data_IF_512345438345
#
_entry.id   IF_512345438345
#
_cell.length_a   1.000
_cell.length_b   1.000
_cell.length_c   1.000
_cell.angle_alpha   90.00
_cell.angle_beta   90.00
_cell.angle_gamma   90.00
#
_symmetry.space_group_name_H-M   'P 1'
#
loop_
_entity.id
_entity.type
_entity.pdbx_description
1 polymer ?
#
# COMPACT_ATOMS: atom_id res chain seq x y z
N UNK A 1 38.81 -7.49 -4.57
CA UNK A 1 38.34 -7.15 -2.86
C UNK A 1 38.48 -5.54 -3.01
N UNK A 2 37.83 -4.85 -2.67
CA UNK A 2 36.70 -4.60 -3.04
C UNK A 2 36.62 -3.37 -2.58
N UNK A 3 35.13 -2.00 -3.28
CA UNK A 3 34.84 -0.88 -2.40
C UNK A 3 32.82 -0.97 -3.51
N UNK A 4 32.48 -1.68 -2.50
CA UNK A 4 30.76 -1.62 -2.65
C UNK A 4 30.33 -0.60 -2.28
N UNK A 5 30.24 0.77 -2.51
CA UNK A 5 29.45 1.60 -1.88
C UNK A 5 28.00 1.66 -1.51
N UNK A 6 27.85 0.87 -0.35
CA UNK A 6 26.90 0.91 0.37
C UNK A 6 25.82 2.15 0.44
N UNK A 7 24.81 2.23 -0.47
CA UNK A 7 23.88 3.72 -0.37
C UNK A 7 23.01 3.24 0.85
N UNK A 8 23.69 3.80 2.15
CA UNK A 8 22.88 3.96 3.17
C UNK A 8 21.63 4.68 2.74
N UNK A 9 20.28 4.20 2.44
CA UNK A 9 19.00 4.72 1.96
C UNK A 9 18.95 5.77 3.69
N UNK A 10 19.19 6.70 3.77
CA UNK A 10 18.87 7.56 5.27
C UNK A 10 17.17 7.36 5.36
N UNK A 11 16.64 6.76 6.33
CA UNK A 11 15.18 6.70 6.51
C UNK A 11 15.23 7.92 7.26
N UNK A 12 14.50 8.93 6.53
CA UNK A 12 13.50 9.89 7.20
C UNK A 12 13.47 10.14 8.99
N UNK A 13 13.84 11.22 9.58
CA UNK A 13 13.38 11.07 10.90
C UNK A 13 11.88 11.13 11.10
N UNK A 14 11.44 10.42 12.10
CA UNK A 14 10.24 10.90 12.74
C UNK A 14 9.71 11.82 12.13
N UNK A 15 10.06 13.18 12.58
CA UNK A 15 9.38 14.44 12.79
C UNK A 15 8.95 14.57 11.02
N UNK A 16 10.50 14.46 10.59
CA UNK A 16 9.89 15.04 8.58
C UNK A 16 8.72 13.73 8.10
N UNK A 17 8.57 12.53 8.81
CA UNK A 17 7.60 11.33 8.58
C UNK A 17 5.87 11.67 9.15
N UNK A 18 6.07 12.67 10.18
CA UNK A 18 4.74 12.88 10.80
C UNK A 18 4.72 14.72 10.00
N UNK A 19 5.23 15.41 9.45
CA UNK A 19 5.27 16.24 8.80
C UNK A 19 4.43 15.98 7.49
N UNK A 20 5.13 14.40 6.58
CA UNK A 20 4.52 13.84 5.43
C UNK A 20 3.41 13.48 5.43
N UNK A 21 2.86 13.11 6.63
CA UNK A 21 1.66 12.37 6.90
C UNK A 21 0.45 13.45 6.81
N UNK A 22 0.91 14.94 7.78
CA UNK A 22 -0.17 15.95 7.09
C UNK A 22 -0.62 16.14 6.21
N UNK A 23 0.25 15.99 4.81
CA UNK A 23 -0.10 16.63 3.70
C UNK A 23 -1.76 16.07 2.92
N UNK A 24 -1.69 15.49 3.55
CA UNK A 24 -2.69 14.69 2.69
C UNK A 24 -4.26 14.81 3.89
N UNK A 25 -4.24 15.72 4.81
CA UNK A 25 -4.96 16.17 6.11
C UNK A 25 -6.09 17.18 5.14
N UNK A 26 -5.40 18.17 4.68
CA UNK A 26 -6.35 18.77 4.49
C UNK A 26 -6.85 18.91 2.99
N UNK A 27 -6.87 17.98 2.23
CA UNK A 27 -7.15 17.29 1.17
C UNK A 27 -7.72 16.50 1.15
N UNK A 28 -8.69 15.62 2.13
CA UNK A 28 -9.08 14.20 1.90
C UNK A 28 -10.45 14.26 1.31
N UNK A 29 -11.12 15.71 1.24
CA UNK A 29 -12.17 15.18 0.45
C UNK A 29 -12.34 15.32 -0.66
N UNK A 30 -11.39 16.54 -1.60
CA UNK A 30 -10.93 16.55 -2.54
C UNK A 30 -10.44 14.83 -3.16
N UNK A 31 -9.98 14.05 -2.43
CA UNK A 31 -8.62 12.96 -2.67
C UNK A 31 -9.72 11.36 -2.65
N UNK A 32 -11.10 11.86 -2.31
CA UNK A 32 -12.03 10.88 -2.26
C UNK A 32 -13.05 11.03 -3.93
N UNK A 33 -12.91 11.76 -4.42
CA UNK A 33 -13.32 11.88 -5.87
C UNK A 33 -12.29 11.96 -7.22
N UNK A 34 -11.06 12.27 -6.63
CA UNK A 34 -10.24 12.15 -7.36
C UNK A 34 -9.50 10.85 -7.43
N UNK A 35 -9.39 9.76 -7.32
CA UNK A 35 -8.79 8.82 -7.36
C UNK A 35 -9.26 7.42 -8.28
N UNK A 36 -7.88 7.12 -9.22
CA UNK A 36 -9.01 6.10 -9.71
C UNK A 36 -9.01 4.56 -8.51
N UNK A 37 -10.16 4.27 -8.87
CA UNK A 37 -10.89 2.70 -8.50
C UNK A 37 -9.52 1.38 -8.81
N UNK A 38 -9.31 0.35 -8.13
CA UNK A 38 -8.68 -0.34 -8.85
C UNK A 38 -9.78 -1.60 -9.64
N UNK A 39 -9.60 -1.97 -10.43
CA UNK A 39 -10.37 -3.01 -11.19
C UNK A 39 -11.02 -4.65 -9.98
N UNK A 40 -12.29 -4.76 -10.09
CA UNK A 40 -13.07 -5.78 -9.45
C UNK A 40 -12.24 -6.63 -9.65
N UNK A 41 -11.52 -7.31 -10.92
CA UNK A 41 -10.67 -8.35 -10.88
C UNK A 41 -9.59 -8.94 -10.34
N UNK A 42 -8.83 -7.52 -10.03
CA UNK A 42 -7.89 -7.52 -9.16
C UNK A 42 -7.84 -8.41 -8.23
N UNK A 43 -9.06 -7.92 -6.97
CA UNK A 43 -9.23 -8.30 -5.71
C UNK A 43 -9.77 -10.20 -6.05
N UNK A 44 -10.24 -10.10 -6.76
CA UNK A 44 -10.81 -11.62 -7.01
C UNK A 44 -9.51 -12.77 -7.52
N UNK A 45 -8.71 -11.80 -8.07
CA UNK A 45 -7.26 -12.54 -8.64
C UNK A 45 -6.38 -13.01 -7.15
N UNK A 46 -6.11 -11.98 -5.91
CA UNK A 46 -5.73 -11.92 -5.09
C UNK A 46 -6.01 -13.20 -3.75
N UNK A 47 -7.62 -13.04 -3.67
CA UNK A 47 -8.30 -14.19 -3.22
C UNK A 47 -8.35 -15.43 -3.74
N UNK A 48 -8.05 -15.44 -4.66
CA UNK A 48 -7.78 -17.21 -5.02
C UNK A 48 -6.38 -17.75 -4.89
N UNK A 49 -5.97 -16.74 -4.63
CA UNK A 49 -4.15 -16.77 -4.15
C UNK A 49 -4.27 -17.70 -2.86
N UNK A 50 -5.22 -17.04 -1.63
CA UNK A 50 -5.04 -17.10 -0.58
C UNK A 50 -5.50 -18.51 -0.22
N UNK A 51 -5.03 -19.62 0.69
CA UNK A 51 -5.42 -20.39 1.19
C UNK A 51 -6.85 -20.67 2.30
N UNK A 52 -7.03 -19.57 2.31
CA UNK A 52 -8.31 -19.01 3.64
C UNK A 52 -8.61 -17.14 3.31
N UNK A 53 -9.72 -16.88 3.81
CA UNK A 53 -10.51 -15.64 3.56
C UNK A 53 -10.90 -14.97 4.77
N UNK A 54 -10.28 -15.10 5.67
CA UNK A 54 -10.98 -15.24 7.19
C UNK A 54 -10.37 -13.33 7.52
N UNK A 55 -9.21 -13.29 7.39
CA UNK A 55 -8.80 -11.57 7.91
C UNK A 55 -8.01 -11.52 6.98
N UNK A 56 -8.09 -10.11 6.58
CA UNK A 56 -7.40 -9.51 5.47
C UNK A 56 -6.81 -7.94 6.29
N UNK A 57 -5.60 -7.58 6.28
CA UNK A 57 -5.02 -6.28 6.71
C UNK A 57 -4.60 -5.31 5.50
N UNK A 58 -5.08 -3.90 5.40
CA UNK A 58 -5.52 -3.03 4.35
C UNK A 58 -4.05 -2.12 5.38
N UNK A 59 -2.77 -1.69 4.80
CA UNK A 59 -2.03 -0.86 5.33
C UNK A 59 -1.74 0.62 4.73
N UNK A 60 -1.62 1.86 5.24
CA UNK A 60 -1.79 3.23 4.25
C UNK A 60 -3.30 2.95 3.96
N UNK A 61 -4.64 2.49 4.64
CA UNK A 61 -5.98 2.47 4.12
C UNK A 61 -6.34 3.43 3.50
N UNK A 62 -5.72 4.91 4.16
CA UNK A 62 -6.46 6.30 3.69
C UNK A 62 -7.92 5.90 3.82
N UNK A 63 -9.09 6.52 3.16
CA UNK A 63 -10.29 6.12 3.18
C UNK A 63 -10.91 4.81 2.42
N UNK A 64 -10.34 4.12 3.11
CA UNK A 64 -10.77 2.56 2.74
C UNK A 64 -11.06 1.60 1.12
N UNK A 65 -10.75 2.43 0.26
CA UNK A 65 -10.99 2.24 -0.87
C UNK A 65 -10.69 1.17 -1.29
N UNK A 66 -9.18 0.40 -0.50
CA UNK A 66 -9.08 -0.64 -1.32
C UNK A 66 -9.69 -1.74 -0.63
N UNK A 67 -9.37 -1.45 1.00
CA UNK A 67 -10.11 -2.33 1.52
C UNK A 67 -11.51 -2.77 1.46
N UNK A 68 -12.28 -1.79 0.71
CA UNK A 68 -13.64 -2.62 0.52
C UNK A 68 -13.97 -3.01 -0.54
N UNK A 69 -12.73 -3.40 -1.55
CA UNK A 69 -12.68 -4.55 -2.81
C UNK A 69 -12.22 -5.60 -2.26
N UNK A 70 -11.31 -5.29 -1.31
CA UNK A 70 -10.87 -6.56 -0.80
C UNK A 70 -12.32 -7.65 0.17
N UNK A 71 -12.90 -6.72 0.76
CA UNK A 71 -14.24 -6.99 1.72
C UNK A 71 -15.13 -7.73 0.87
N UNK A 72 -15.02 -7.70 -0.17
CA UNK A 72 -16.07 -8.60 -1.17
C UNK A 72 -15.88 -9.96 -1.33
N UNK A 73 -14.69 -10.44 -0.65
CA UNK A 73 -13.85 -11.63 -1.03
C UNK A 73 -13.34 -12.27 0.57
N UNK A 74 -13.54 -11.48 1.52
CA UNK A 74 -12.49 -11.96 2.67
C UNK A 74 -14.26 -11.75 4.37
N UNK A 75 -13.98 -12.24 4.75
CA UNK A 75 -15.20 -12.32 6.05
C UNK A 75 -14.52 -10.95 7.07
N UNK A 76 -13.40 -10.44 7.05
CA UNK A 76 -13.00 -9.29 7.83
C UNK A 76 -12.08 -8.51 7.10
N UNK A 77 -11.81 -7.21 7.21
CA UNK A 77 -11.04 -6.60 7.17
C UNK A 77 -10.67 -5.52 7.95
N UNK A 78 -9.25 -5.04 8.46
CA UNK A 78 -8.75 -4.30 9.22
C UNK A 78 -8.03 -3.29 8.45
N UNK A 79 -8.77 -1.96 8.21
CA UNK A 79 -7.44 -1.02 7.50
C UNK A 79 -7.04 -0.07 8.43
N UNK A 80 -5.48 0.16 8.54
CA UNK A 80 -5.18 0.85 9.69
C UNK A 80 -4.34 2.35 8.92
N UNK A 81 -4.63 3.11 8.99
CA UNK A 81 -3.79 4.51 8.56
C UNK A 81 -3.51 5.32 9.71
N UNK A 82 -1.86 6.20 9.65
CA UNK A 82 -1.79 7.46 10.45
C UNK A 82 -2.07 8.54 10.73
N UNK A 83 -2.92 8.50 9.68
CA UNK A 83 -3.99 9.80 9.18
C UNK A 83 -5.24 9.48 10.09
N UNK A 84 -6.05 10.17 10.97
CA UNK A 84 -7.21 10.25 11.99
C UNK A 84 -8.27 11.00 10.76
N UNK A 85 -7.29 12.03 9.93
CA UNK A 85 -8.11 12.68 9.06
C UNK A 85 -8.64 11.74 8.05
N UNK A 86 -7.93 11.01 7.30
CA UNK A 86 -7.98 9.88 6.20
C UNK A 86 -9.19 9.25 6.55
N UNK A 87 -8.94 8.70 8.14
CA UNK A 87 -10.02 7.95 8.76
C UNK A 87 -11.62 8.04 8.56
N UNK A 88 -11.40 9.51 8.89
CA UNK A 88 -12.83 10.55 9.67
C UNK A 88 -13.52 10.07 7.57
N UNK A 89 -13.21 10.04 6.82
CA UNK A 89 -13.47 10.13 5.55
C UNK A 89 -13.76 8.69 4.98
N UNK A 90 -13.33 7.81 5.55
CA UNK A 90 -13.72 6.39 5.33
C UNK A 90 -14.87 6.00 4.91
N UNK A 91 -14.96 5.43 4.28
CA UNK A 91 -16.44 4.52 3.37
C UNK A 91 -16.77 3.68 4.28
N UNK A 92 -18.05 3.87 4.92
CA UNK A 92 -18.27 2.81 5.48
C UNK A 92 -18.67 1.37 5.07
N UNK A 93 -18.29 0.16 5.90
CA UNK A 93 -18.64 -1.24 5.24
C UNK A 93 -18.98 -1.85 6.35
N UNK A 94 -19.47 -2.91 6.85
CA UNK A 94 -19.81 -4.03 7.56
C UNK A 94 -18.98 -4.52 7.76
N UNK A 95 -18.10 -5.35 6.59
CA UNK A 95 -16.84 -5.82 7.36
C UNK A 95 -15.45 -5.06 7.45
N UNK A 96 -15.23 -3.54 7.45
CA UNK A 96 -14.10 -2.94 7.07
C UNK A 96 -13.84 -2.59 8.93
N UNK A 97 -12.87 -2.64 8.88
CA UNK A 97 -12.83 -2.13 10.25
C UNK A 97 -11.41 -1.11 10.15
N UNK A 98 -12.13 0.56 10.20
CA UNK A 98 -10.62 1.14 10.07
C UNK A 98 -9.99 1.53 11.64
N UNK A 99 -8.79 1.36 11.98
CA UNK A 99 -8.27 2.38 12.73
C UNK A 99 -6.95 2.68 12.49
N UNK A 100 -6.99 3.79 13.54
CA UNK A 100 -5.81 4.75 13.67
C UNK A 100 -4.40 3.86 14.27
N UNK A 101 -3.53 4.14 13.58
CA UNK A 101 -2.48 3.52 14.07
C UNK A 101 -1.03 4.57 14.21
N UNK A 102 -1.34 5.73 15.03
CA UNK A 102 0.19 6.56 15.23
C UNK A 102 1.45 5.94 14.95
N UNK A 103 2.40 6.51 14.23
CA UNK A 103 3.47 6.39 14.21
C UNK A 103 4.17 5.86 15.83
N UNK A 104 3.90 6.11 16.23
CA UNK A 104 4.54 6.00 18.04
C UNK A 104 3.83 4.44 18.41
N UNK A 105 2.81 4.11 17.90
CA UNK A 105 2.51 2.75 18.64
C UNK A 105 3.44 1.72 18.37
N UNK A 106 3.04 0.90 19.49
CA UNK A 106 3.87 -0.11 19.72
C UNK A 106 4.04 -1.75 18.84
N UNK A 107 4.93 -2.53 18.41
CA UNK A 107 4.90 -3.03 17.50
C UNK A 107 3.56 -4.41 18.25
N UNK A 108 3.37 -4.67 19.65
CA UNK A 108 2.71 -5.67 20.34
C UNK A 108 1.34 -5.01 20.09
N UNK A 109 1.05 -3.67 20.41
CA UNK A 109 0.06 -3.28 20.39
C UNK A 109 -1.13 -3.27 18.67
N UNK A 110 -0.02 -2.52 18.00
CA UNK A 110 -0.28 -3.11 16.47
C UNK A 110 -0.77 -4.34 15.83
N UNK A 111 -0.19 -5.22 16.42
CA UNK A 111 -0.46 -6.58 16.26
C UNK A 111 -1.71 -7.40 17.01
N UNK A 112 -1.91 -7.11 18.12
CA UNK A 112 -2.70 -7.13 18.77
C UNK A 112 -4.14 -6.73 18.10
N UNK A 113 -4.11 -5.28 17.96
CA UNK A 113 -4.99 -4.85 16.68
C UNK A 113 -5.57 -5.11 15.74
N UNK A 114 -4.96 -6.07 15.07
CA UNK A 114 -5.10 -6.72 13.75
C UNK A 114 -5.60 -7.97 13.69
N UNK A 115 -5.17 -8.67 14.70
CA UNK A 115 -5.58 -10.14 14.89
C UNK A 115 -4.39 -11.16 15.67
N UNK A 116 -3.39 -10.90 15.79
CA UNK A 116 -2.19 -11.70 16.68
C UNK A 116 -1.19 -12.16 15.06
N UNK A 117 -0.73 -13.02 15.84
CA UNK A 117 0.36 -14.27 15.10
C UNK A 117 -0.34 -14.76 14.54
N UNK A 118 0.48 -15.47 12.90
CA UNK A 118 -0.40 -15.85 12.11
C UNK A 118 -1.66 -16.09 11.69
N UNK A 119 -2.47 -14.96 11.78
CA UNK A 119 -3.69 -14.89 11.81
C UNK A 119 -4.14 -14.15 10.65
N UNK A 120 -3.32 -13.44 9.58
CA UNK A 120 -3.75 -12.36 8.39
C UNK A 120 -3.63 -13.01 7.14
N UNK A 121 -4.62 -13.25 6.24
CA UNK A 121 -4.71 -14.22 4.97
C UNK A 121 -4.31 -13.36 4.00
N UNK A 122 -4.70 -11.97 4.17
CA UNK A 122 -3.68 -10.98 2.75
C UNK A 122 -3.81 -10.13 3.65
N UNK A 123 -2.27 -9.56 3.18
CA UNK A 123 -1.89 -8.06 3.45
C UNK A 123 -1.98 -7.39 2.17
N UNK A 124 -2.27 -6.04 2.49
CA UNK A 124 -2.50 -5.60 1.51
C UNK A 124 -2.19 -3.97 1.27
N UNK A 125 -0.83 -3.66 0.67
CA UNK A 125 -0.31 -2.27 0.80
C UNK A 125 -0.86 -1.69 -0.83
N UNK A 126 -1.82 -0.62 -0.81
CA UNK A 126 -2.70 0.15 -1.93
C UNK A 126 -1.77 1.71 -2.22
N UNK A 127 -0.45 1.49 -2.97
CA UNK A 127 0.08 3.06 -2.99
C UNK A 127 0.00 3.52 -1.42
N UNK A 128 1.14 3.14 -0.92
CA UNK A 128 1.43 3.30 0.88
C UNK A 128 2.91 3.31 0.85
N UNK A 129 3.60 2.06 0.02
CA UNK A 129 4.33 1.09 0.93
C UNK A 129 5.85 2.22 1.07
N UNK A 130 5.68 3.10 0.04
CA UNK A 130 7.07 4.12 0.33
C UNK A 130 7.38 5.08 1.29
N UNK A 131 6.24 5.26 1.89
CA UNK A 131 5.81 6.25 3.23
C UNK A 131 6.78 5.57 4.64
N UNK A 132 6.70 3.90 4.44
CA UNK A 132 7.01 2.96 5.34
C UNK A 132 8.36 2.88 5.83
N UNK A 133 8.25 2.79 6.93
CA UNK A 133 9.26 1.60 7.34
C UNK A 133 9.18 0.60 7.44
N UNK A 134 10.11 0.33 6.07
CA UNK A 134 10.29 -1.23 5.50
C UNK A 134 10.94 -2.23 6.66
N UNK A 135 11.34 -2.24 7.00
CA UNK A 135 12.36 -2.78 8.35
C UNK A 135 11.07 -3.47 9.09
N UNK A 136 10.61 -2.51 9.83
CA UNK A 136 9.47 -2.61 11.01
C UNK A 136 8.51 -3.01 10.29
N UNK A 137 7.83 -2.79 8.85
CA UNK A 137 6.91 -3.09 8.07
C UNK A 137 6.77 -4.70 7.93
N UNK A 138 7.94 -4.85 7.60
CA UNK A 138 8.31 -6.48 7.14
C UNK A 138 8.32 -7.68 8.54
N UNK A 139 9.13 -6.64 9.64
CA UNK A 139 9.10 -7.76 10.90
C UNK A 139 7.25 -7.92 11.55
N UNK A 140 6.87 -7.04 11.51
CA UNK A 140 5.01 -7.40 11.48
C UNK A 140 3.94 -8.37 10.46
N UNK A 141 4.69 -7.88 9.07
CA UNK A 141 4.14 -9.28 7.90
C UNK A 141 4.96 -10.67 8.61
N UNK A 142 5.75 -10.41 8.98
CA UNK A 142 6.77 -11.70 9.08
C UNK A 142 5.77 -12.41 10.33
N UNK A 143 5.52 -11.61 11.11
CA UNK A 143 4.89 -12.27 12.25
C UNK A 143 2.94 -12.34 12.26
N UNK A 144 2.31 -11.82 11.75
CA UNK A 144 0.88 -11.63 11.38
C UNK A 144 0.43 -12.54 10.08
N UNK A 145 1.27 -12.69 9.11
CA UNK A 145 1.13 -13.63 8.11
C UNK A 145 0.65 -15.20 7.92
N UNK A 146 -0.40 -15.41 7.99
CA UNK A 146 -0.84 -16.91 7.98
C UNK A 146 0.13 -17.93 6.95
N UNK A 147 0.66 -18.76 8.06
CA UNK A 147 1.14 -19.91 6.92
C UNK A 147 0.44 -21.35 7.31
N UNK A 148 0.86 -21.93 6.69
CA UNK A 148 0.54 -21.60 5.02
C UNK A 148 -0.60 -20.90 4.55
N UNK A 149 -0.13 -19.98 3.27
CA UNK A 149 -1.44 -19.74 2.52
C UNK A 149 -1.49 -18.30 2.44
N UNK A 150 -0.51 -17.35 3.68
CA UNK A 150 -1.04 -16.02 3.52
C UNK A 150 -0.08 -15.65 2.19
N UNK A 151 -0.74 -14.11 1.89
CA UNK A 151 0.02 -13.42 1.06
C UNK A 151 0.25 -11.96 1.35
N UNK A 152 0.99 -11.43 0.80
CA UNK A 152 1.39 -10.25 0.60
C UNK A 152 1.20 -9.58 -0.71
N UNK A 153 0.48 -8.76 -0.78
CA UNK A 153 -0.03 -7.65 -2.13
C UNK A 153 0.32 -6.01 -1.90
N UNK A 154 1.10 -5.56 -2.74
CA UNK A 154 1.58 -4.55 -2.94
C UNK A 154 1.82 -3.91 -4.42
N UNK A 155 0.69 -3.00 -4.20
CA UNK A 155 0.78 -2.19 -5.68
C UNK A 155 0.49 -0.37 -5.65
N UNK A 156 0.76 0.07 -6.74
CA UNK A 156 0.68 1.15 -7.14
C UNK A 156 -0.05 1.33 -8.76
N UNK A 157 -0.19 2.45 -8.97
CA UNK A 157 -0.28 2.74 -10.20
C UNK A 157 0.21 4.04 -10.40
N UNK A 158 0.72 4.53 -11.61
CA UNK A 158 1.67 5.79 -12.29
C UNK A 158 0.98 5.79 -13.34
N UNK A 159 1.72 7.36 -13.78
CA UNK A 159 0.94 8.03 -15.04
C UNK A 159 -0.56 7.97 -15.40
N UNK A 160 -1.11 9.40 -15.65
CA UNK A 160 -2.19 9.78 -16.23
C UNK A 160 -2.37 9.72 -17.50
N UNK A 161 -3.31 8.97 -18.20
CA UNK A 161 -2.96 8.67 -19.65
C UNK A 161 -4.13 9.06 -20.15
N UNK A 162 -4.91 10.17 -21.09
CA UNK A 162 -5.68 10.43 -21.35
C UNK A 162 -5.53 10.54 -22.95
N UNK A 163 -4.85 11.58 -23.50
CA UNK A 163 -4.35 11.61 -25.18
C UNK A 163 -4.08 12.34 -25.76
N UNK A 164 -3.68 12.69 -27.05
CA UNK A 164 -2.28 12.87 -27.15
C UNK A 164 -2.06 14.73 -27.17
N UNK A 165 -3.38 15.19 -27.03
CA UNK A 165 -2.78 16.96 -26.42
C UNK A 165 -3.00 17.12 -25.06
N UNK A 166 -3.60 16.08 -24.40
CA UNK A 166 -3.08 16.45 -22.82
C UNK A 166 -2.03 15.59 -22.12
N UNK A 167 -1.58 14.69 -22.50
CA UNK A 167 -0.54 13.35 -21.93
C UNK A 167 0.95 14.47 -22.02
N UNK A 168 1.21 14.99 -22.89
CA UNK A 168 2.41 15.74 -23.15
C UNK A 168 2.21 17.29 -22.13
N UNK A 169 1.38 17.80 -22.09
CA UNK A 169 1.00 18.87 -21.04
C UNK A 169 1.05 18.64 -19.61
N UNK A 170 0.82 17.14 -19.17
CA UNK A 170 0.78 16.41 -17.65
C UNK A 170 1.90 16.14 -18.21
N UNK A 171 2.85 15.79 -18.67
CA UNK A 171 4.29 14.96 -18.57
C UNK A 171 5.15 16.26 -18.48
N UNK A 172 4.84 17.24 -18.68
CA UNK A 172 5.86 18.52 -18.73
C UNK A 172 6.03 19.16 -17.22
N UNK A 173 4.42 18.86 -16.91
CA UNK A 173 4.16 19.44 -15.31
C UNK A 173 4.60 18.39 -14.70
N UNK A 174 4.43 17.53 -14.82
CA UNK A 174 4.99 16.18 -13.58
C UNK A 174 6.74 15.95 -13.83
N UNK A 175 7.43 16.87 -15.32
CA UNK A 175 8.48 16.67 -14.92
C UNK A 175 9.40 18.17 -14.09
N UNK A 176 8.20 18.72 -14.27
CA UNK A 176 8.95 20.52 -13.48
C UNK A 176 9.03 20.21 -12.34
N UNK A 177 7.73 19.16 -11.67
CA UNK A 177 7.76 19.32 -10.05
C UNK A 177 8.18 18.13 -9.29
N UNK A 178 8.97 17.15 -10.05
CA UNK A 178 10.13 15.76 -9.65
C UNK A 178 11.26 16.49 -8.53
N UNK A 179 11.59 17.42 -8.91
CA UNK A 179 13.05 18.04 -7.41
C UNK A 179 12.47 17.98 -6.15
N UNK A 180 10.65 18.45 -6.60
CA UNK A 180 10.19 18.40 -5.01
C UNK A 180 9.94 17.38 -4.10
N UNK A 181 9.43 16.48 -5.23
CA UNK A 181 9.10 15.19 -4.15
C UNK A 181 9.77 14.49 -3.52
N UNK A 182 9.36 13.87 -2.72
CA UNK A 182 10.24 12.74 -1.59
C UNK A 182 10.92 11.85 -2.74
N UNK A 183 12.25 11.54 -2.01
CA UNK A 183 12.69 10.41 -3.41
C UNK A 183 11.81 9.31 -3.24
N UNK A 184 11.41 8.81 -2.17
CA UNK A 184 11.10 7.45 -2.50
C UNK A 184 10.21 7.37 -2.91
N UNK A 185 9.73 8.12 -4.14
CA UNK A 185 8.62 8.10 -4.94
C UNK A 185 9.27 7.57 -6.22
N UNK A 186 10.49 7.61 -5.93
CA UNK A 186 11.13 6.60 -7.49
C UNK A 186 10.58 4.83 -7.38
N UNK A 187 10.05 4.88 -5.76
CA UNK A 187 9.93 3.18 -6.06
C UNK A 187 8.12 3.28 -6.21
N UNK A 188 7.70 4.60 -6.37
CA UNK A 188 5.90 4.29 -6.96
C UNK A 188 6.53 4.11 -8.39
N UNK A 189 7.41 5.22 -9.07
CA UNK A 189 7.63 5.36 -11.03
C UNK A 189 7.88 3.89 -11.10
N UNK A 190 9.04 3.26 -10.19
CA UNK A 190 9.88 2.10 -10.64
C UNK A 190 8.24 0.90 -10.65
N UNK A 191 7.44 1.02 -10.23
CA UNK A 191 6.08 0.18 -10.28
C UNK A 191 6.69 -1.00 -9.21
N UNK A 192 7.04 -0.51 -7.90
CA UNK A 192 7.63 -1.23 -6.90
C UNK A 192 8.73 -2.75 -7.40
N UNK A 193 9.21 -2.42 -8.02
CA UNK A 193 9.82 -3.48 -8.89
C UNK A 193 11.25 -3.81 -8.28
N UNK A 194 11.75 -2.70 -7.42
CA UNK A 194 12.78 -2.37 -6.88
C UNK A 194 12.60 -2.29 -5.19
N UNK A 195 11.67 -2.24 -5.05
CA UNK A 195 11.66 -3.22 -3.42
C UNK A 195 11.87 -4.40 -2.60
N UNK A 196 13.07 -3.78 -1.63
CA UNK A 196 13.45 -5.41 -1.55
C UNK A 196 12.45 -5.59 -0.51
N UNK A 197 12.22 -6.84 -1.13
CA UNK A 197 11.35 -8.42 -0.36
C UNK A 197 11.61 -9.24 0.54
N UNK A 198 12.00 -9.33 1.56
CA UNK A 198 12.43 -10.89 2.30
C UNK A 198 11.33 -12.05 2.16
N UNK A 199 10.76 -12.10 1.41
CA UNK A 199 9.53 -12.89 1.00
C UNK A 199 9.82 -13.66 -0.54
N UNK A 200 9.36 -14.48 -0.64
CA UNK A 200 9.33 -15.44 -2.02
C UNK A 200 8.03 -14.36 -3.04
N UNK A 201 8.91 -13.00 -3.92
CA UNK A 201 8.18 -12.26 -4.59
C UNK A 201 7.56 -12.69 -5.65
N UNK A 202 6.35 -12.56 -6.27
CA UNK A 202 5.74 -12.40 -7.50
C UNK A 202 5.58 -11.42 -7.82
N UNK A 203 5.69 -10.72 -9.03
CA UNK A 203 5.83 -10.02 -9.92
C UNK A 203 4.20 -9.61 -10.77
N UNK A 204 3.53 -8.69 -10.90
CA UNK A 204 2.31 -8.37 -12.14
C UNK A 204 2.97 -7.27 -11.97
N UNK A 205 2.23 -7.45 -14.25
CA UNK A 205 2.36 -5.53 -14.07
C UNK A 205 0.83 -5.96 -14.97
N UNK A 206 -0.27 -5.28 -14.80
CA UNK A 206 -1.38 -4.85 -14.86
C UNK A 206 -1.58 -4.38 -16.68
N UNK A 207 -0.55 -3.68 -17.31
CA UNK A 207 -0.30 -3.34 -18.89
C UNK A 207 -0.53 -4.18 -19.71
N UNK A 208 -2.27 -4.14 -19.66
CA UNK A 208 -2.44 -5.18 -21.29
C UNK A 208 -3.18 -6.40 -20.64
N UNK A 209 -4.20 -6.35 -20.90
CA UNK A 209 -5.34 -7.36 -20.95
C UNK A 209 -4.82 -8.53 -22.19
N UNK A 210 -3.74 -9.30 -21.54
CA UNK A 210 -3.10 -10.26 -22.22
C UNK A 210 -2.41 -11.25 -20.89
N UNK A 211 -3.27 -12.15 -19.99
CA UNK A 211 -2.78 -13.35 -19.50
C UNK A 211 -1.75 -14.05 -19.85
N UNK A 212 -0.42 -14.23 -19.27
CA UNK A 212 0.21 -15.32 -19.35
C UNK A 212 0.61 -15.61 -18.00
N UNK A 213 0.40 -17.16 -17.91
CA UNK A 213 1.20 -17.68 -16.80
C UNK A 213 2.23 -18.77 -16.53
N UNK A 214 3.26 -18.66 -15.71
CA UNK A 214 4.14 -19.38 -15.99
C UNK A 214 4.16 -19.73 -14.33
N UNK A 215 4.86 -20.88 -13.80
CA UNK A 215 5.01 -21.65 -12.66
C UNK A 215 6.13 -21.48 -11.44
#
# INVERSE_FOLDING_TARGET
MPNAIKAEIANPKSADREKMAGLFDQQADIYLDARPTYPLQWYSMLAARTLHRSLAWDVGTGNGQAAIGVAEHYEQVIGTDVSEAQLQHAIPHPKVKCLYTPLSISDEELLSSIGGENSVDLITVAQAVHWFDLPKFYSLVTRLLRKPGGIVAVWCYNNIAVNPTFDPVMKRFHDTTLPDWNPNIQYVFDGYKTLLFHLKVLVWDLKGSHWRWGI
#
